data_IF_340988264618
#
_entry.id   IF_340988264618
#
_cell.length_a   1.000
_cell.length_b   1.000
_cell.length_c   1.000
_cell.angle_alpha   90.00
_cell.angle_beta   90.00
_cell.angle_gamma   90.00
#
_symmetry.space_group_name_H-M   'P 1'
#
loop_
_entity.id
_entity.type
_entity.pdbx_description
1 polymer ?
#
# COMPACT_ATOMS: atom_id res chain seq x y z
N UNK A 1 -0.60 -2.25 -17.86
CA UNK A 1 -1.71 -1.87 -18.59
C UNK A 1 -1.88 -0.47 -18.87
N UNK A 2 -2.13 0.32 -20.08
CA UNK A 2 -1.61 1.52 -20.28
C UNK A 2 -3.30 2.46 -19.39
N UNK A 3 -2.81 3.81 -18.88
CA UNK A 3 -3.99 4.58 -18.70
C UNK A 3 -5.30 4.04 -18.81
N UNK A 4 -5.27 4.52 -20.50
CA UNK A 4 -6.72 4.66 -21.27
C UNK A 4 -7.32 3.04 -21.00
N UNK A 5 -6.78 2.08 -21.45
CA UNK A 5 -6.99 0.86 -21.13
C UNK A 5 -7.61 0.48 -19.61
N UNK A 6 -7.49 1.09 -18.85
CA UNK A 6 -7.68 0.93 -17.61
C UNK A 6 -8.63 1.74 -17.20
N UNK A 7 -8.75 2.86 -17.55
CA UNK A 7 -10.05 3.56 -16.98
C UNK A 7 -11.23 3.05 -18.44
N UNK A 8 -10.76 2.38 -19.59
CA UNK A 8 -11.60 2.22 -19.95
C UNK A 8 -12.48 0.34 -19.80
N UNK A 9 -11.88 -0.38 -19.33
CA UNK A 9 -11.95 -1.35 -18.85
C UNK A 9 -12.74 -1.22 -17.19
N UNK A 10 -12.45 -0.42 -16.27
CA UNK A 10 -12.93 0.05 -15.49
C UNK A 10 -14.71 0.78 -15.48
N UNK A 11 -14.58 1.22 -16.55
CA UNK A 11 -15.56 1.86 -16.94
C UNK A 11 -16.64 0.60 -17.19
N UNK A 12 -16.34 -0.23 -17.81
CA UNK A 12 -16.96 -1.35 -18.62
C UNK A 12 -17.68 -2.19 -17.94
N UNK A 13 -16.81 -3.14 -16.67
CA UNK A 13 -16.81 -3.65 -15.46
C UNK A 13 -17.65 -2.48 -14.19
N UNK A 14 -17.42 -1.53 -14.56
CA UNK A 14 -18.48 -0.70 -13.27
C UNK A 14 -20.02 -0.41 -13.95
N UNK A 15 -20.16 -0.14 -15.31
CA UNK A 15 -21.54 0.13 -16.17
C UNK A 15 -22.31 -1.76 -16.17
N UNK A 16 -21.52 -2.58 -15.92
CA UNK A 16 -22.11 -3.51 -16.03
C UNK A 16 -22.38 -4.31 -14.63
N UNK A 17 -21.73 -3.37 -13.60
CA UNK A 17 -22.35 -4.05 -12.11
C UNK A 17 -21.41 -5.38 -11.80
N UNK A 18 -20.31 -5.28 -12.48
CA UNK A 18 -19.17 -6.55 -12.35
C UNK A 18 -18.06 -6.35 -11.19
N UNK A 19 -17.98 -7.26 -9.72
CA UNK A 19 -17.19 -6.44 -9.09
C UNK A 19 -15.90 -6.49 -9.58
N UNK A 20 -14.84 -6.30 -9.30
CA UNK A 20 -13.34 -6.16 -9.77
C UNK A 20 -12.57 -5.33 -8.59
N UNK A 21 -11.38 -5.81 -8.62
CA UNK A 21 -10.52 -5.19 -7.62
C UNK A 21 -8.90 -4.29 -8.77
N UNK A 22 -8.77 -2.91 -8.31
CA UNK A 22 -7.66 -2.65 -8.98
C UNK A 22 -6.46 -2.07 -8.01
N UNK A 23 -5.52 -1.69 -8.57
CA UNK A 23 -4.15 -2.09 -7.79
C UNK A 23 -3.22 -0.43 -8.88
N UNK A 24 -3.23 0.46 -8.45
CA UNK A 24 -2.80 2.02 -9.05
C UNK A 24 -1.35 2.44 -7.95
N UNK A 25 -0.33 2.31 -8.56
CA UNK A 25 0.86 3.28 -7.59
C UNK A 25 0.14 4.83 -8.02
N UNK A 26 0.88 5.43 -6.98
CA UNK A 26 0.39 7.29 -7.34
C UNK A 26 1.02 8.33 -8.43
N UNK A 27 1.67 7.45 -9.04
CA UNK A 27 1.77 8.13 -10.85
C UNK A 27 1.59 7.18 -11.59
N UNK A 28 0.34 6.31 -11.49
CA UNK A 28 -0.24 5.76 -12.15
C UNK A 28 0.23 5.20 -13.54
N UNK A 29 1.66 4.74 -13.33
CA UNK A 29 2.43 4.05 -13.95
C UNK A 29 2.18 2.81 -13.99
N UNK A 30 2.02 2.08 -12.92
CA UNK A 30 1.63 0.39 -12.96
C UNK A 30 0.27 0.13 -11.98
N UNK A 31 -0.56 0.26 -12.85
CA UNK A 31 -2.31 -0.74 -13.59
C UNK A 31 -2.45 -1.18 -13.65
N UNK A 32 -3.40 -2.19 -12.85
CA UNK A 32 -3.75 -3.21 -12.99
C UNK A 32 -5.28 -3.53 -12.34
N UNK A 33 -6.24 -4.13 -13.05
CA UNK A 33 -8.06 -4.11 -12.85
C UNK A 33 -7.41 -5.81 -12.99
N UNK A 34 -8.44 -6.19 -12.05
CA UNK A 34 -8.81 -7.91 -12.13
C UNK A 34 -10.34 -7.75 -11.90
N UNK A 35 -11.14 -8.67 -12.26
CA UNK A 35 -12.21 -8.83 -11.97
C UNK A 35 -12.29 -9.89 -11.12
N UNK A 36 -13.14 -10.16 -9.64
CA UNK A 36 -12.48 -10.48 -8.65
C UNK A 36 -12.77 -12.26 -8.77
N UNK A 37 -13.50 -13.03 -9.50
CA UNK A 37 -13.51 -14.40 -10.42
C UNK A 37 -12.40 -14.87 -10.81
N UNK A 38 -11.87 -13.59 -11.08
CA UNK A 38 -10.20 -13.64 -12.15
C UNK A 38 -9.11 -13.63 -11.52
N UNK A 39 -9.33 -13.20 -9.81
CA UNK A 39 -7.70 -12.94 -9.20
C UNK A 39 -7.59 -14.44 -8.91
N UNK A 40 -5.75 -14.26 -9.06
CA UNK A 40 -5.40 -15.77 -8.87
C UNK A 40 -4.54 -15.52 -6.97
N UNK A 41 -5.23 -16.12 -6.47
CA UNK A 41 -5.27 -16.01 -4.86
C UNK A 41 -3.43 -16.12 -4.21
N UNK A 42 -2.66 -17.00 -6.04
CA UNK A 42 -1.40 -17.07 -5.41
C UNK A 42 -0.33 -15.69 -5.61
N UNK A 43 -1.20 -15.19 -6.20
CA UNK A 43 -0.50 -13.47 -7.10
C UNK A 43 -0.88 -12.51 -6.03
N UNK A 44 -2.52 -12.29 -5.67
CA UNK A 44 -2.76 -11.15 -5.30
C UNK A 44 -3.59 -11.97 -4.22
N UNK A 45 -3.51 -11.53 -3.12
CA UNK A 45 -4.79 -11.26 -1.61
C UNK A 45 -4.94 -9.94 -1.15
N UNK A 46 -6.17 -9.71 -0.85
CA UNK A 46 -6.49 -8.59 -0.35
C UNK A 46 -7.56 -8.75 0.87
N UNK A 47 -8.03 -7.97 1.79
CA UNK A 47 -9.15 -7.99 2.74
C UNK A 47 -9.64 -6.52 2.55
N UNK A 48 -10.99 -6.13 2.08
CA UNK A 48 -11.09 -5.27 1.82
C UNK A 48 -12.76 -5.09 2.80
N UNK A 49 -12.37 -4.41 4.02
CA UNK A 49 -13.45 -4.39 4.92
C UNK A 49 -14.31 -5.26 4.95
N UNK A 50 -13.97 -6.20 5.30
CA UNK A 50 -14.57 -7.67 5.10
C UNK A 50 -15.12 -8.65 3.84
N UNK A 51 -14.77 -8.35 2.61
CA UNK A 51 -14.46 -8.67 1.14
C UNK A 51 -12.82 -8.92 1.36
N UNK A 52 -12.39 -10.40 0.94
CA UNK A 52 -11.61 -11.04 0.92
C UNK A 52 -11.60 -12.57 0.45
N UNK A 53 -10.56 -12.58 -0.63
CA UNK A 53 -10.14 -13.98 -1.25
C UNK A 53 -9.20 -14.74 -0.69
N UNK A 54 -8.42 -14.03 0.84
CA UNK A 54 -8.06 -14.97 1.71
C UNK A 54 -8.85 -15.88 2.34
N UNK A 55 -8.32 -17.48 2.43
CA UNK A 55 -8.96 -18.51 3.10
C UNK A 55 -7.85 -19.17 3.61
N UNK A 56 -6.36 -18.51 4.07
CA UNK A 56 -5.58 -18.68 4.77
C UNK A 56 -5.76 -18.63 6.25
N UNK A 57 -5.23 -19.21 7.09
CA UNK A 57 -5.75 -18.76 8.87
C UNK A 57 -4.60 -17.41 8.95
N UNK A 58 -5.16 -17.03 10.07
CA UNK A 58 -4.04 -16.13 10.90
C UNK A 58 -3.07 -16.17 10.92
N UNK A 59 -2.15 -15.64 10.85
CA UNK A 59 -0.29 -15.51 11.11
C UNK A 59 -0.18 -15.21 12.83
N UNK A 60 -0.11 -16.16 13.59
CA UNK A 60 0.23 -16.39 14.79
C UNK A 60 1.97 -16.29 15.23
N UNK A 61 2.55 -15.45 15.04
CA UNK A 61 4.54 -15.49 15.31
C UNK A 61 4.92 -14.19 15.85
N UNK A 62 5.85 -14.09 16.36
CA UNK A 62 6.30 -12.80 16.88
C UNK A 62 7.33 -12.50 15.82
N UNK A 63 7.00 -10.87 15.47
CA UNK A 63 7.73 -11.23 14.55
C UNK A 63 8.82 -10.11 14.76
N UNK A 64 10.47 -10.30 14.81
CA UNK A 64 11.29 -9.79 15.03
C UNK A 64 11.39 -8.46 13.77
N UNK A 65 12.00 -7.35 14.02
CA UNK A 65 12.18 -6.06 13.14
C UNK A 65 13.40 -5.35 13.63
N UNK A 66 14.42 -5.10 12.42
CA UNK A 66 15.47 -4.12 12.97
C UNK A 66 15.40 -2.46 12.21
N UNK A 67 15.24 -1.81 12.67
CA UNK A 67 14.79 -0.66 11.72
C UNK A 67 16.02 0.28 11.78
N UNK A 68 17.10 0.58 10.47
CA UNK A 68 17.95 1.54 10.37
C UNK A 68 17.53 2.85 10.03
N UNK A 69 17.09 3.34 11.11
CA UNK A 69 17.11 4.70 11.27
C UNK A 69 18.19 6.05 10.54
N UNK A 70 17.78 7.05 10.27
CA UNK A 70 18.71 7.85 10.08
C UNK A 70 19.10 8.91 11.50
N UNK A 71 20.07 9.17 11.16
CA UNK A 71 20.66 10.27 12.71
C UNK A 71 20.01 11.34 13.13
N UNK A 72 19.59 11.59 14.07
CA UNK A 72 18.36 12.53 14.62
C UNK A 72 18.53 13.87 13.51
N UNK A 73 19.99 14.52 13.76
CA UNK A 73 20.97 15.53 13.30
C UNK A 73 20.06 15.65 11.54
N UNK A 74 19.94 14.89 11.01
CA UNK A 74 19.58 14.66 9.77
C UNK A 74 17.96 15.38 9.71
N UNK A 75 17.57 13.95 10.46
CA UNK A 75 15.89 14.52 10.59
C UNK A 75 15.67 15.90 11.21
N UNK A 76 16.40 16.14 11.92
CA UNK A 76 16.15 17.64 12.60
C UNK A 76 16.22 18.64 11.79
N UNK A 77 17.44 18.64 10.67
CA UNK A 77 17.98 19.28 9.58
C UNK A 77 16.37 19.19 8.82
N UNK A 78 15.86 18.48 8.35
CA UNK A 78 14.26 18.31 7.23
C UNK A 78 13.56 19.04 8.06
N UNK A 79 13.20 18.73 9.46
CA UNK A 79 12.33 19.17 10.40
C UNK A 79 12.21 20.91 10.85
N UNK A 80 13.46 21.74 10.60
CA UNK A 80 13.31 22.85 10.86
C UNK A 80 13.30 23.48 9.47
N UNK A 81 13.66 22.49 8.37
CA UNK A 81 13.26 23.37 6.92
C UNK A 81 11.79 23.83 6.50
N UNK A 82 11.34 22.63 6.76
CA UNK A 82 9.87 22.42 7.07
C UNK A 82 8.72 23.46 7.95
N UNK A 83 9.20 23.42 9.40
CA UNK A 83 8.56 24.20 9.89
C UNK A 83 9.21 26.08 9.94
N UNK A 84 10.04 26.00 9.27
CA UNK A 84 10.82 27.55 8.71
C UNK A 84 9.95 27.95 7.63
N UNK A 85 9.04 26.91 6.85
CA UNK A 85 8.20 27.15 5.76
C UNK A 85 6.93 27.84 6.02
N UNK A 86 6.67 26.59 6.79
CA UNK A 86 5.19 27.30 7.55
C UNK A 86 5.08 28.41 8.42
N UNK A 87 6.33 29.10 9.10
CA UNK A 87 6.12 30.23 9.74
C UNK A 87 5.83 31.38 8.64
N UNK A 88 6.61 31.20 7.50
CA UNK A 88 7.17 32.07 6.52
C UNK A 88 5.62 32.18 5.76
N UNK A 89 4.43 30.90 5.55
CA UNK A 89 2.94 31.13 5.41
C UNK A 89 3.55 30.56 3.77
N UNK A 90 4.46 29.91 3.35
CA UNK A 90 4.43 29.24 2.05
C UNK A 90 3.62 28.09 1.92
N UNK A 91 3.33 27.58 2.69
CA UNK A 91 1.95 26.21 2.70
C UNK A 91 1.83 26.41 4.42
N UNK A 92 0.37 25.76 4.19
CA UNK A 92 -0.94 25.50 5.09
C UNK A 92 -0.68 24.34 5.70
N UNK A 93 -0.06 23.40 5.52
CA UNK A 93 0.35 21.80 5.96
C UNK A 93 1.43 20.95 5.21
N UNK A 94 2.07 20.36 5.74
CA UNK A 94 2.98 19.50 5.14
C UNK A 94 2.90 18.19 5.40
N UNK A 95 3.00 16.75 5.28
CA UNK A 95 3.67 15.56 5.40
C UNK A 95 5.14 15.49 5.68
N UNK A 96 5.73 15.34 6.65
CA UNK A 96 7.33 15.23 6.16
C UNK A 96 7.60 14.08 6.72
N UNK A 97 8.11 13.11 5.76
CA UNK A 97 8.19 11.33 5.96
C UNK A 97 9.80 11.19 5.32
N UNK A 98 10.05 10.11 5.68
CA UNK A 98 11.51 9.76 5.62
C UNK A 98 11.81 8.04 5.75
N UNK A 99 12.24 7.89 4.34
CA UNK A 99 12.16 6.09 4.27
C UNK A 99 13.22 5.34 5.24
N UNK A 100 12.87 4.52 5.72
CA UNK A 100 13.63 4.00 6.90
C UNK A 100 13.58 2.63 6.53
N UNK A 101 14.51 1.93 6.43
CA UNK A 101 14.58 0.60 5.95
C UNK A 101 14.63 -0.33 7.16
N UNK A 102 13.75 -1.17 7.08
CA UNK A 102 13.29 -2.51 7.89
C UNK A 102 13.48 -3.85 7.69
N UNK A 103 14.55 -4.77 7.94
CA UNK A 103 14.44 -5.69 7.85
C UNK A 103 13.68 -6.80 8.78
N UNK A 104 13.42 -7.90 8.48
CA UNK A 104 12.26 -8.56 9.35
C UNK A 104 12.37 -9.93 8.98
N UNK A 105 12.05 -10.66 10.02
CA UNK A 105 12.04 -11.96 10.43
C UNK A 105 10.84 -12.67 9.65
N UNK A 106 10.29 -12.24 8.89
CA UNK A 106 9.12 -12.63 8.23
C UNK A 106 9.07 -12.07 6.65
N UNK A 107 7.96 -12.63 5.74
CA UNK A 107 7.92 -12.25 4.57
C UNK A 107 6.77 -11.70 4.70
N UNK A 108 6.59 -10.50 3.46
CA UNK A 108 4.89 -9.85 3.28
C UNK A 108 3.83 -10.17 2.89
N UNK A 109 3.78 -12.32 2.49
CA UNK A 109 2.42 -12.38 2.89
C UNK A 109 2.61 -13.09 4.54
N UNK A 110 3.00 -13.55 5.35
CA UNK A 110 3.00 -13.78 6.69
C UNK A 110 2.02 -12.26 7.17
N UNK A 111 2.66 -10.80 7.56
CA UNK A 111 2.43 -9.83 7.56
C UNK A 111 1.20 -9.69 6.93
N UNK A 112 0.88 -9.73 6.10
CA UNK A 112 -0.76 -9.93 4.99
C UNK A 112 -2.07 -10.81 6.03
N UNK A 113 -1.13 -12.09 6.04
CA UNK A 113 -2.00 -12.82 7.20
C UNK A 113 -1.94 -12.81 9.00
N UNK A 114 -0.71 -11.76 9.49
CA UNK A 114 -0.67 -11.75 10.76
C UNK A 114 -1.72 -10.21 10.85
N UNK A 115 -1.27 -9.33 10.21
CA UNK A 115 -2.03 -8.12 10.24
C UNK A 115 -3.81 -7.41 10.68
N UNK A 116 -3.64 -6.92 11.57
CA UNK A 116 -5.16 -6.51 11.70
C UNK A 116 -5.30 -4.63 11.48
N UNK A 117 -6.23 -4.65 9.60
CA UNK A 117 -6.43 -3.59 9.23
C UNK A 117 -7.60 -3.75 8.39
N UNK A 118 -8.35 -2.36 8.14
CA UNK A 118 -9.74 -2.72 7.49
C UNK A 118 -9.26 -3.06 6.23
N UNK A 119 -7.91 -2.84 5.58
CA UNK A 119 -7.61 -2.48 4.26
C UNK A 119 -6.25 -3.79 4.27
N UNK A 120 -6.00 -4.37 3.79
CA UNK A 120 -4.84 -5.27 2.95
C UNK A 120 -4.53 -5.58 1.78
N UNK A 121 -3.76 -5.33 1.35
CA UNK A 121 -3.52 -5.89 -0.37
C UNK A 121 -1.85 -6.78 0.11
N UNK A 122 -1.44 -7.97 -0.58
CA UNK A 122 -0.97 -8.53 -0.77
C UNK A 122 -0.29 -8.98 -2.21
N UNK A 123 0.76 -8.49 -2.95
CA UNK A 123 0.75 -8.62 -4.49
C UNK A 123 2.39 -9.42 -4.34
N UNK A 124 2.06 -10.59 -4.72
CA UNK A 124 3.45 -11.17 -5.55
C UNK A 124 4.15 -10.51 -6.49
N UNK A 125 5.24 -9.51 -5.96
CA UNK A 125 5.79 -8.73 -7.24
C UNK A 125 7.48 -9.04 -7.04
#
# INVERSE_FOLDING_TARGET
>A
MTKSEFIRQANEWGKEGIPFLFIADFELENLQAKRLDAVDEKEIKYFLNGVTNNTEACFKKDIKFDKQLIPFEEYKAKFDFVRHHLHAGNSYLVNLTVRTPVALSVDLKEIFLGAAAPYKLWLND
#
